data_IF_210451958248
#
_entry.id   IF_210451958248
#
_cell.length_a   1.000
_cell.length_b   1.000
_cell.length_c   1.000
_cell.angle_alpha   90.00
_cell.angle_beta   90.00
_cell.angle_gamma   90.00
#
_symmetry.space_group_name_H-M   'P 1'
#
loop_
_entity.id
_entity.type
_entity.pdbx_description
1 polymer ?
#
# COMPACT_ATOMS: atom_id res chain seq x y z
N UNK A 1 0.08 -4.24 -6.17
CA UNK A 1 0.87 -3.13 -6.88
C UNK A 1 1.73 -2.63 -6.02
N UNK A 2 2.88 -1.91 -5.99
CA UNK A 2 3.40 -0.94 -5.15
C UNK A 2 3.81 0.32 -6.27
N UNK A 3 3.82 1.27 -6.36
CA UNK A 3 4.07 2.37 -6.82
C UNK A 3 3.22 3.97 -6.93
N UNK A 4 3.50 5.24 -7.11
CA UNK A 4 2.99 6.28 -7.16
C UNK A 4 1.82 6.34 -8.15
N UNK A 5 0.58 6.67 -8.17
CA UNK A 5 -0.89 7.14 -9.96
C UNK A 5 0.08 7.64 -9.94
N UNK A 6 0.51 9.03 -10.03
CA UNK A 6 0.79 9.81 -11.08
C UNK A 6 1.83 9.10 -12.38
N UNK A 7 3.03 8.14 -11.99
CA UNK A 7 3.53 7.67 -12.77
C UNK A 7 2.86 6.24 -13.77
N UNK A 8 2.25 5.79 -12.45
CA UNK A 8 1.44 4.83 -13.03
C UNK A 8 0.18 4.45 -13.24
N UNK A 9 -0.87 5.02 -14.23
CA UNK A 9 -1.81 4.65 -14.75
C UNK A 9 -2.98 3.40 -14.41
N UNK A 10 -2.18 2.32 -14.23
CA UNK A 10 -2.58 1.20 -13.71
C UNK A 10 -3.15 1.30 -12.08
N UNK A 11 -2.09 1.68 -11.70
CA UNK A 11 -2.25 2.51 -10.15
C UNK A 11 -3.36 3.25 -9.40
N UNK A 12 -3.95 4.22 -10.74
CA UNK A 12 -5.22 5.37 -10.54
C UNK A 12 -5.86 4.55 -11.33
N UNK A 13 -6.48 4.06 -12.44
CA UNK A 13 -7.58 3.08 -12.49
C UNK A 13 -7.64 2.21 -11.51
N UNK A 14 -6.56 1.53 -10.84
CA UNK A 14 -7.36 0.38 -9.62
C UNK A 14 -7.84 0.77 -8.79
N UNK A 15 -7.72 2.58 -7.81
CA UNK A 15 -7.90 3.12 -7.18
C UNK A 15 -8.50 3.43 -6.53
N UNK A 16 -8.59 4.74 -8.17
CA UNK A 16 -9.23 6.03 -8.06
C UNK A 16 -8.42 7.05 -7.19
N UNK A 17 -7.42 6.90 -6.59
CA UNK A 17 -6.39 7.71 -6.15
C UNK A 17 -5.02 8.11 -6.73
N UNK A 18 -5.15 9.75 -7.00
CA UNK A 18 -3.85 10.09 -7.27
C UNK A 18 -2.96 10.75 -6.19
N UNK A 19 -1.66 10.01 -6.34
CA UNK A 19 -0.41 10.51 -5.28
C UNK A 19 0.44 10.05 -5.83
N UNK A 20 1.51 11.05 -5.52
CA UNK A 20 2.79 11.22 -5.65
C UNK A 20 3.56 10.26 -4.63
N UNK A 21 3.41 10.75 -3.78
CA UNK A 21 4.17 9.14 -2.48
C UNK A 21 3.27 7.79 -3.27
N UNK A 22 4.48 7.10 -3.01
CA UNK A 22 4.00 5.35 -3.22
C UNK A 22 3.05 4.61 -2.10
N UNK A 23 2.49 4.16 -2.82
CA UNK A 23 1.19 3.33 -1.41
C UNK A 23 0.88 1.93 -2.15
N UNK A 24 0.62 1.02 -1.33
CA UNK A 24 0.51 -0.45 -1.42
C UNK A 24 -0.85 -0.52 -2.23
N UNK A 25 -1.37 -0.84 -3.31
CA UNK A 25 -2.87 -1.86 -3.81
C UNK A 25 -2.80 -3.30 -3.69
N UNK A 26 -3.57 -3.42 -3.02
CA UNK A 26 -3.72 -5.26 -2.38
C UNK A 26 -5.00 -6.10 -3.17
N UNK A 27 -5.67 -6.59 -3.92
CA UNK A 27 -6.60 -7.11 -4.40
C UNK A 27 -6.53 -8.81 -3.98
N UNK A 28 -7.70 -9.27 -2.88
CA UNK A 28 -7.71 -10.52 -3.24
C UNK A 28 -9.37 -11.10 -2.74
N UNK A 29 -9.24 -11.54 -4.04
CA UNK A 29 -10.73 -12.19 -4.27
C UNK A 29 -11.58 -10.68 -4.62
N UNK A 30 -12.70 -10.52 -3.70
CA UNK A 30 -13.45 -9.01 -4.02
C UNK A 30 -12.53 -7.90 -2.80
N UNK A 31 -12.04 -8.20 -2.31
CA UNK A 31 -11.78 -7.62 -0.99
C UNK A 31 -10.07 -7.01 -1.87
N UNK A 32 -10.34 -5.25 -1.33
CA UNK A 32 -9.67 -4.48 -1.68
C UNK A 32 -8.89 -3.66 -0.88
N UNK A 33 -7.26 -3.49 -0.67
CA UNK A 33 -6.72 -2.38 0.26
C UNK A 33 -5.83 -1.78 -0.05
N UNK A 34 -5.88 -0.35 0.52
CA UNK A 34 -4.99 0.61 -0.07
C UNK A 34 -4.19 1.08 1.35
N UNK A 35 -3.06 0.74 1.21
CA UNK A 35 -1.84 0.99 2.15
C UNK A 35 -1.53 2.61 2.05
N UNK A 36 -1.79 3.37 2.61
CA UNK A 36 -0.47 4.83 2.36
C UNK A 36 -0.18 5.00 3.68
N UNK A 37 1.14 6.26 3.50
CA UNK A 37 2.00 6.89 3.96
C UNK A 37 0.26 7.62 5.10
N UNK A 38 0.77 8.03 6.11
CA UNK A 38 -0.49 8.80 7.23
C UNK A 38 -0.46 9.47 6.98
N UNK A 39 0.34 10.80 5.79
CA UNK A 39 0.12 12.03 5.22
C UNK A 39 -0.90 12.23 4.27
N UNK A 40 -0.92 10.77 3.89
CA UNK A 40 -2.44 10.33 2.48
C UNK A 40 -3.44 9.91 2.66
N UNK A 41 -3.86 9.62 4.00
CA UNK A 41 -4.96 8.83 5.15
C UNK A 41 -6.07 10.05 4.38
N UNK A 42 -6.30 11.28 4.96
CA UNK A 42 -7.44 11.71 4.76
C UNK A 42 -7.52 12.37 3.13
N UNK A 43 -6.75 12.51 2.34
CA UNK A 43 -7.30 12.25 0.51
C UNK A 43 -7.56 10.83 0.49
N UNK A 44 -6.74 9.91 0.97
CA UNK A 44 -7.21 8.50 0.42
C UNK A 44 -8.26 8.07 0.47
N UNK A 45 -8.97 8.51 2.10
CA UNK A 45 -10.35 8.60 1.93
C UNK A 45 -11.45 9.02 1.50
N UNK A 46 -11.11 10.68 0.77
CA UNK A 46 -11.86 11.28 0.28
C UNK A 46 -11.92 10.97 -1.42
N UNK A 47 -10.90 10.30 -1.63
CA UNK A 47 -10.46 11.07 -3.21
C UNK A 47 -10.45 9.00 -3.91
N UNK A 48 -10.17 7.82 -2.85
CA UNK A 48 -9.83 6.53 -3.35
C UNK A 48 -11.61 6.43 -3.54
N UNK A 49 -11.44 4.76 -4.61
CA UNK A 49 -12.85 4.22 -4.43
C UNK A 49 -12.65 3.32 -3.79
N UNK A 50 -11.71 2.81 -3.50
CA UNK A 50 -11.78 1.80 -1.84
C UNK A 50 -11.88 2.24 -0.48
N UNK A 51 -12.95 1.19 0.16
CA UNK A 51 -13.04 1.69 1.23
C UNK A 51 -12.38 1.56 2.49
N UNK A 52 -11.17 0.62 2.67
CA UNK A 52 -10.48 -0.24 3.03
C UNK A 52 -9.08 0.37 3.13
N UNK A 53 -8.64 1.35 3.83
CA UNK A 53 -7.78 2.01 3.37
C UNK A 53 -6.95 2.07 5.04
N UNK A 54 -5.50 1.84 5.25
CA UNK A 54 -4.40 1.61 6.11
C UNK A 54 -3.63 2.32 5.90
N UNK A 55 -3.13 2.39 7.27
CA UNK A 55 -1.52 3.33 7.28
C UNK A 55 -0.51 2.73 7.32
N UNK A 56 0.73 2.90 6.98
CA UNK A 56 2.03 2.20 7.35
C UNK A 56 2.00 2.33 9.14
N UNK A 57 1.90 3.24 9.65
CA UNK A 57 1.50 3.84 11.18
C UNK A 57 0.69 2.82 11.74
N UNK A 58 -0.49 1.88 11.47
CA UNK A 58 -0.85 0.83 11.89
C UNK A 58 -0.05 -0.13 11.93
N UNK A 59 0.68 -0.43 11.13
CA UNK A 59 1.80 -1.48 10.81
C UNK A 59 3.41 -1.19 11.60
N UNK A 60 3.68 0.16 12.56
CA UNK A 60 4.47 0.22 13.24
C UNK A 60 5.67 0.72 12.43
N UNK A 61 5.66 1.56 11.43
CA UNK A 61 6.62 2.06 10.31
C UNK A 61 7.71 2.65 10.95
N UNK A 62 7.30 3.56 12.23
CA UNK A 62 8.35 4.04 12.52
C UNK A 62 9.48 3.37 13.52
N UNK A 63 8.89 2.39 14.23
CA UNK A 63 10.02 1.76 14.85
C UNK A 63 10.42 0.66 14.45
N UNK A 64 10.12 0.40 13.08
CA UNK A 64 11.06 -0.81 11.79
C UNK A 64 11.78 0.19 11.19
N UNK A 65 11.60 1.71 10.68
CA UNK A 65 12.42 2.05 10.40
C UNK A 65 13.69 2.44 10.99
N UNK A 66 13.79 3.10 12.31
CA UNK A 66 14.70 3.18 12.91
C UNK A 66 15.31 2.15 13.14
N UNK A 67 15.34 0.91 13.64
CA UNK A 67 15.80 -0.34 13.38
C UNK A 67 16.65 -1.09 12.34
N UNK A 68 15.99 -0.99 11.04
CA UNK A 68 15.87 -1.87 9.61
C UNK A 68 16.26 -0.98 8.71
N UNK A 69 16.00 0.32 8.64
CA UNK A 69 15.95 1.43 7.55
C UNK A 69 15.04 1.26 6.82
N UNK A 70 15.23 2.57 5.89
CA UNK A 70 13.74 2.73 5.15
C UNK A 70 12.82 1.35 4.05
N UNK A 71 14.07 0.53 3.05
CA UNK A 71 13.67 -0.28 2.62
C UNK A 71 12.97 -1.91 3.32
N UNK A 72 14.36 -2.46 4.05
CA UNK A 72 13.36 -2.97 5.19
C UNK A 72 12.48 -3.17 5.84
N UNK A 73 12.26 -1.92 6.43
CA UNK A 73 10.76 -1.52 7.59
C UNK A 73 9.55 -1.53 6.16
N UNK A 74 9.86 -0.95 5.20
CA UNK A 74 8.77 -1.21 4.16
C UNK A 74 8.26 -2.56 3.80
N UNK A 75 9.20 -3.33 3.64
CA UNK A 75 8.95 -4.97 3.51
C UNK A 75 8.48 -5.71 4.43
N UNK A 76 8.67 -5.45 5.88
CA UNK A 76 8.07 -5.50 7.30
C UNK A 76 6.67 -5.42 7.41
N UNK A 77 6.19 -4.15 7.02
CA UNK A 77 4.68 -3.50 6.63
C UNK A 77 4.07 -4.54 6.24
N UNK A 78 4.69 -4.38 4.61
CA UNK A 78 4.00 -5.49 3.99
C UNK A 78 3.57 -6.51 3.93
N UNK A 79 4.93 -7.21 5.11
CA UNK A 79 4.72 -9.13 4.79
C UNK A 79 3.70 -9.27 6.37
N UNK A 80 3.64 -7.78 7.14
CA UNK A 80 2.15 -7.98 8.37
C UNK A 80 1.36 -7.64 7.65
N UNK A 81 0.63 -7.06 6.68
CA UNK A 81 -0.23 -6.38 6.08
C UNK A 81 -0.95 -8.02 5.64
N UNK A 82 0.17 -8.68 4.51
CA UNK A 82 -0.26 -9.93 3.90
C UNK A 82 -0.87 -10.89 4.90
N UNK A 83 0.11 -11.28 6.34
CA UNK A 83 -0.09 -12.28 6.85
C UNK A 83 -1.56 -11.85 7.55
N UNK A 84 -2.07 -10.94 8.23
CA UNK A 84 -3.24 -10.11 8.85
C UNK A 84 -4.02 -10.53 8.14
N UNK A 85 -4.11 -10.94 6.16
CA UNK A 85 -5.14 -11.05 4.76
C UNK A 85 -5.04 -12.04 5.42
N UNK A 86 -4.40 -13.03 5.89
CA UNK A 86 -3.57 -14.73 5.51
C UNK A 86 -3.53 -15.07 4.29
N UNK A 87 -2.40 -13.46 3.44
CA UNK A 87 -2.34 -13.95 2.00
C UNK A 87 -1.16 -14.45 2.45
N UNK A 88 -0.55 -16.35 1.43
CA UNK A 88 0.80 -16.69 1.48
C UNK A 88 1.36 -16.75 -0.47
N UNK A 89 0.54 -16.01 -1.38
CA UNK A 89 1.22 -15.92 -2.40
C UNK A 89 0.41 -15.03 -3.23
N UNK A 90 1.44 -13.95 -3.87
CA UNK A 90 0.73 -12.83 -4.43
C UNK A 90 1.48 -12.97 -5.72
N UNK A 91 0.34 -12.09 -6.87
CA UNK A 91 0.79 -12.18 -8.18
C UNK A 91 1.61 -10.23 -8.12
N UNK A 92 2.83 -10.06 -8.87
CA UNK A 92 2.88 -8.60 -8.92
C UNK A 92 2.66 -8.45 -10.77
N UNK A 93 2.79 -7.14 -11.05
CA UNK A 93 2.55 -6.63 -12.24
C UNK A 93 4.18 -6.93 -13.16
N UNK A 94 4.00 -7.23 -14.42
CA UNK A 94 5.39 -7.33 -15.18
C UNK A 94 6.11 -6.41 -14.74
N UNK A 95 6.22 -5.01 -14.36
CA UNK A 95 6.83 -3.92 -14.70
C UNK A 95 7.46 -4.03 -12.80
N UNK A 96 6.85 -4.63 -11.79
CA UNK A 96 7.94 -4.98 -10.51
C UNK A 96 9.08 -5.31 -10.64
N UNK A 97 9.88 -4.49 -9.47
CA UNK A 97 9.65 -3.79 -9.12
C UNK A 97 9.46 -2.45 -9.39
#
# INVERSE_FOLDING_TARGET
>A
MVDCSIHNQDMYYATGFLAEDRFLYLKSGDKEIVLVPAMELDRARKESRISDIRTTTDYGVIEKLKRHGRERAYCLVVSELLRDEGITQVSVPHNFP
#
